data_IF_866220536256
#
_entry.id   IF_866220536256
#
_cell.length_a   1.000
_cell.length_b   1.000
_cell.length_c   1.000
_cell.angle_alpha   90.00
_cell.angle_beta   90.00
_cell.angle_gamma   90.00
#
_symmetry.space_group_name_H-M   'P 1'
#
loop_
_entity.id
_entity.type
_entity.pdbx_description
1 polymer ?
#
# COMPACT_ATOMS: atom_id res chain seq x y z
N UNK A 1 12.79 23.66 13.01
CA UNK A 1 11.96 23.83 14.21
C UNK A 1 11.56 22.61 15.09
N UNK A 2 10.64 22.02 14.06
CA UNK A 2 9.87 21.00 14.88
C UNK A 2 10.07 19.54 14.06
N UNK A 3 11.72 19.35 13.82
CA UNK A 3 11.81 17.70 13.15
C UNK A 3 11.35 17.02 13.80
N UNK A 4 11.92 16.86 15.32
CA UNK A 4 12.11 15.57 15.97
C UNK A 4 10.53 15.23 16.27
N UNK A 5 9.82 16.56 16.98
CA UNK A 5 8.48 16.09 17.17
C UNK A 5 7.89 15.56 15.92
N UNK A 6 8.19 16.02 15.00
CA UNK A 6 7.64 15.53 13.82
C UNK A 6 7.49 14.10 13.08
N UNK A 7 8.56 14.03 13.21
CA UNK A 7 9.58 12.46 13.27
C UNK A 7 9.05 11.57 14.17
N UNK A 8 9.06 12.17 15.60
CA UNK A 8 8.45 11.28 16.65
C UNK A 8 6.98 10.70 16.53
N UNK A 9 5.81 12.09 15.74
CA UNK A 9 4.40 11.59 15.72
C UNK A 9 4.84 10.63 13.74
N UNK A 10 4.90 10.77 13.32
CA UNK A 10 5.33 10.18 12.16
C UNK A 10 5.37 8.99 12.14
N UNK A 11 5.93 8.03 12.97
CA UNK A 11 6.86 6.84 13.42
C UNK A 11 5.75 6.09 14.21
N UNK A 12 4.59 7.18 14.56
CA UNK A 12 3.77 6.16 15.87
C UNK A 12 2.17 6.45 14.99
N UNK A 13 2.33 6.76 13.39
CA UNK A 13 1.19 6.32 12.53
C UNK A 13 0.60 5.12 12.21
N UNK A 14 -0.18 4.66 11.97
CA UNK A 14 -0.95 2.93 11.57
C UNK A 14 -0.08 2.76 10.34
N UNK A 15 0.65 1.74 9.82
CA UNK A 15 0.35 1.42 8.14
C UNK A 15 -0.69 0.60 7.44
N UNK A 16 -1.53 0.04 8.36
CA UNK A 16 -3.10 -0.37 7.71
C UNK A 16 -4.31 0.27 8.88
N UNK A 17 -5.30 0.49 8.36
CA UNK A 17 -6.47 0.78 9.21
C UNK A 17 -7.62 -0.07 9.14
N UNK A 18 -8.27 -0.68 9.98
CA UNK A 18 -9.32 -1.82 9.29
C UNK A 18 -10.45 -0.82 10.48
N UNK A 19 -11.73 -0.41 9.81
CA UNK A 19 -12.49 0.18 10.10
C UNK A 19 -13.76 0.23 9.35
N UNK A 20 -15.19 -0.50 10.25
CA UNK A 20 -16.67 -0.37 9.24
C UNK A 20 -16.34 -1.34 8.16
N UNK A 21 -15.68 -2.38 7.78
CA UNK A 21 -15.19 -3.39 6.72
C UNK A 21 -14.54 -2.77 5.47
N UNK A 22 -13.83 -1.41 5.80
CA UNK A 22 -12.81 -0.90 4.85
C UNK A 22 -11.02 -1.31 5.53
N UNK A 23 -10.22 -1.35 4.72
CA UNK A 23 -9.06 -1.97 4.92
C UNK A 23 -8.40 -0.80 4.27
N UNK A 24 -7.77 0.48 4.97
CA UNK A 24 -6.68 1.37 4.40
C UNK A 24 -5.69 1.02 4.35
N UNK A 25 -4.38 0.98 3.30
CA UNK A 25 -3.09 0.80 3.15
C UNK A 25 -2.62 2.11 2.03
N UNK A 26 -1.29 2.07 2.61
CA UNK A 26 -0.71 2.96 1.49
C UNK A 26 -0.68 2.32 -0.21
N UNK A 27 0.26 1.00 -0.46
CA UNK A 27 0.02 0.40 -1.27
C UNK A 27 -0.66 -0.47 -2.07
N UNK A 28 -0.89 -1.93 -1.40
CA UNK A 28 -1.22 -3.13 -1.37
C UNK A 28 -1.15 -4.50 -0.72
N UNK A 29 -1.71 -5.25 -0.86
CA UNK A 29 -2.24 -6.41 0.29
C UNK A 29 -1.79 -7.80 -0.70
N UNK A 30 -0.65 -8.42 -0.20
CA UNK A 30 -0.27 -10.06 -0.79
C UNK A 30 -1.24 -10.77 -0.77
N UNK A 31 -2.10 -11.47 -1.55
CA UNK A 31 -3.10 -12.46 -1.66
C UNK A 31 -3.08 -13.41 -1.17
N UNK A 32 -2.27 -13.63 0.04
CA UNK A 32 -2.08 -14.42 1.31
C UNK A 32 -2.37 -14.55 2.56
N UNK A 33 -2.84 -12.84 2.76
CA UNK A 33 -2.72 -12.08 3.96
C UNK A 33 -4.84 -11.68 4.18
N UNK A 34 -5.45 -12.11 5.08
CA UNK A 34 -6.71 -11.97 5.44
C UNK A 34 -6.36 -10.02 6.27
N UNK A 35 -7.95 -9.73 6.22
CA UNK A 35 -7.71 -8.22 6.50
C UNK A 35 -7.17 -8.33 8.23
N UNK A 36 -7.49 -9.12 8.70
CA UNK A 36 -6.94 -9.13 10.13
C UNK A 36 -5.30 -9.41 10.40
N UNK A 37 -4.83 -10.47 9.30
CA UNK A 37 -3.30 -10.28 8.92
C UNK A 37 -2.71 -9.68 8.44
N UNK A 38 -3.42 -8.26 8.24
CA UNK A 38 -2.53 -7.37 7.22
C UNK A 38 -3.12 -6.45 8.79
N UNK A 39 -3.66 -6.41 9.61
CA UNK A 39 -3.24 -5.23 10.89
C UNK A 39 -2.09 -5.44 11.83
N UNK A 40 -2.76 -7.24 12.21
CA UNK A 40 -1.52 -8.00 12.78
C UNK A 40 -0.04 -7.48 12.24
N UNK A 41 0.49 -7.77 10.90
CA UNK A 41 1.28 -7.82 10.30
C UNK A 41 2.21 -6.14 10.38
N UNK A 42 1.05 -5.19 9.83
CA UNK A 42 1.65 -3.64 10.46
C UNK A 42 1.76 -3.57 11.53
N UNK A 43 1.26 -4.01 12.50
CA UNK A 43 1.33 -3.64 14.34
C UNK A 43 2.76 -4.27 14.26
N UNK A 44 2.90 -5.62 14.12
CA UNK A 44 4.87 -5.63 13.95
C UNK A 44 5.86 -4.39 13.59
N UNK A 45 5.74 -3.96 12.01
CA UNK A 45 6.16 -2.68 11.60
C UNK A 45 6.43 -2.00 12.70
N UNK A 46 5.39 -1.40 12.66
CA UNK A 46 4.69 -0.32 13.35
C UNK A 46 5.48 -0.11 14.87
N UNK A 47 5.60 -1.54 16.03
CA UNK A 47 6.09 -1.58 17.17
C UNK A 47 7.72 -1.09 16.65
N UNK A 48 8.44 -1.46 15.65
CA UNK A 48 9.61 -1.16 15.48
C UNK A 48 10.30 -0.19 15.16
N UNK A 49 8.79 0.39 14.73
CA UNK A 49 9.28 2.22 14.20
C UNK A 49 9.21 3.13 15.93
N UNK A 50 8.02 2.57 16.47
CA UNK A 50 8.33 2.99 17.77
C UNK A 50 8.98 3.13 18.32
N UNK A 51 9.59 1.78 18.52
CA UNK A 51 10.83 1.40 19.52
C UNK A 51 11.94 2.72 19.34
N UNK A 52 13.18 1.90 20.28
CA UNK A 52 14.05 2.77 20.61
C UNK A 52 15.33 2.76 19.69
N UNK A 53 15.21 1.92 18.86
CA UNK A 53 16.16 1.58 17.84
C UNK A 53 15.88 1.78 16.30
N UNK A 54 14.21 2.77 16.06
CA UNK A 54 13.70 3.00 15.65
C UNK A 54 14.59 2.95 14.16
N UNK A 55 15.86 3.80 14.19
CA UNK A 55 16.62 4.58 12.64
C UNK A 55 17.69 2.93 12.27
N UNK A 56 18.06 2.45 13.01
CA UNK A 56 18.98 0.80 13.11
C UNK A 56 17.66 -0.46 12.06
N UNK A 57 16.72 -0.01 12.67
CA UNK A 57 15.64 -1.00 12.10
C UNK A 57 15.01 -0.26 10.67
N UNK A 58 15.14 1.31 10.54
CA UNK A 58 15.16 1.51 9.14
C UNK A 58 16.03 1.19 8.14
N UNK A 59 17.46 1.72 9.07
CA UNK A 59 18.42 1.10 7.42
C UNK A 59 18.01 -0.51 7.53
N UNK A 60 18.13 -1.38 7.85
CA UNK A 60 18.00 -2.41 7.18
C UNK A 60 16.42 -2.55 6.40
N UNK A 61 15.39 -2.20 6.75
CA UNK A 61 14.28 -2.57 6.17
C UNK A 61 14.40 -2.28 5.11
N UNK A 62 14.86 -1.42 4.56
CA UNK A 62 14.73 -1.07 2.95
C UNK A 62 15.59 -2.23 2.13
N UNK A 63 14.89 -2.96 0.75
CA UNK A 63 15.57 -3.58 0.13
C UNK A 63 14.53 -4.17 -1.17
N UNK A 64 15.20 -5.35 -2.01
CA UNK A 64 13.77 -5.81 -2.41
C UNK A 64 14.32 -7.01 -2.11
N UNK A 65 15.18 -8.05 -1.57
CA UNK A 65 15.64 -9.12 -1.80
C UNK A 65 14.47 -10.22 -0.64
N UNK A 66 13.48 -9.71 -0.38
CA UNK A 66 12.25 -10.17 0.42
C UNK A 66 11.27 -10.23 -0.31
N UNK A 67 10.56 -10.77 -1.48
CA UNK A 67 9.83 -10.60 -2.34
C UNK A 67 8.41 -11.46 -2.41
N UNK A 68 7.95 -11.95 -1.39
CA UNK A 68 7.40 -13.16 -1.06
C UNK A 68 6.84 -13.54 0.47
N UNK A 69 5.68 -13.91 0.50
CA UNK A 69 5.41 -14.25 1.98
C UNK A 69 5.90 -15.60 1.88
N UNK A 70 6.30 -15.98 3.11
CA UNK A 70 6.47 -17.27 3.61
C UNK A 70 5.89 -17.49 5.70
N UNK A 71 5.24 -18.03 5.90
CA UNK A 71 4.73 -18.29 7.26
C UNK A 71 6.07 -18.62 7.79
N UNK A 72 6.90 -19.26 7.94
CA UNK A 72 8.14 -19.25 8.33
C UNK A 72 9.31 -17.90 8.66
N UNK A 73 9.00 -17.32 8.07
CA UNK A 73 9.89 -15.52 7.92
C UNK A 73 10.05 -15.50 9.11
N UNK A 74 10.95 -15.17 9.54
CA UNK A 74 11.42 -14.11 10.79
C UNK A 74 12.14 -13.20 10.87
N UNK A 75 12.18 -12.24 11.94
CA UNK A 75 13.06 -11.17 12.10
C UNK A 75 12.58 -10.19 11.19
N UNK A 76 14.15 -9.62 10.38
CA UNK A 76 14.16 -8.41 9.81
C UNK A 76 13.56 -8.65 8.03
N UNK A 77 13.84 -9.82 7.64
CA UNK A 77 13.28 -10.45 6.08
C UNK A 77 11.80 -10.56 6.23
N UNK A 78 11.23 -11.25 7.48
CA UNK A 78 9.53 -10.57 7.55
C UNK A 78 9.10 -9.61 7.28
N UNK A 79 9.72 -8.74 7.99
CA UNK A 79 9.45 -7.08 8.09
C UNK A 79 9.30 -6.50 7.19
N UNK A 80 10.22 -6.80 6.21
CA UNK A 80 10.27 -6.44 4.56
C UNK A 80 9.68 -6.99 3.75
N UNK A 81 9.08 -8.05 3.93
CA UNK A 81 8.11 -8.32 3.33
C UNK A 81 6.79 -7.39 3.82
N UNK A 82 6.70 -7.00 5.11
CA UNK A 82 5.17 -6.64 5.04
C UNK A 82 5.55 -5.29 4.61
N UNK A 83 6.48 -4.38 4.41
CA UNK A 83 6.75 -3.18 4.45
C UNK A 83 6.59 -2.76 2.98
N UNK A 84 7.01 -3.85 2.47
CA UNK A 84 7.39 -4.04 0.66
C UNK A 84 5.50 -3.95 0.04
N UNK A 85 4.96 -5.07 0.56
CA UNK A 85 3.96 -4.86 0.38
C UNK A 85 2.64 -3.75 0.80
N UNK A 86 3.25 -3.29 2.18
CA UNK A 86 2.21 -2.65 2.46
C UNK A 86 2.39 -0.72 2.28
N UNK A 87 3.40 -0.60 1.46
CA UNK A 87 4.47 0.70 1.19
C UNK A 87 4.75 0.85 -0.24
N UNK A 88 4.72 -0.74 -1.49
CA UNK A 88 5.38 -0.44 -2.71
C UNK A 88 5.00 -0.76 -3.30
N UNK A 89 3.98 -2.12 -2.93
CA UNK A 89 3.32 -3.04 -4.14
C UNK A 89 2.65 -2.77 -5.08
N UNK A 90 2.15 -3.00 -6.19
CA UNK A 90 1.81 -2.68 -7.74
C UNK A 90 1.34 -3.89 -8.22
N UNK A 91 1.85 -4.57 -8.85
CA UNK A 91 2.28 -6.30 -9.52
C UNK A 91 2.47 -7.08 -8.63
N UNK A 92 1.97 -8.38 -8.47
CA UNK A 92 2.61 -10.19 -7.86
C UNK A 92 1.94 -10.91 -8.89
N UNK A 93 2.93 -12.13 -9.00
CA UNK A 93 2.36 -13.26 -9.69
C UNK A 93 1.18 -13.80 -8.62
N UNK A 94 0.46 -14.59 -9.15
CA UNK A 94 -0.71 -15.22 -8.67
C UNK A 94 -0.40 -16.30 -6.83
N UNK A 95 1.24 -16.38 -7.04
CA UNK A 95 1.49 -16.95 -5.92
C UNK A 95 1.97 -15.86 -4.68
N UNK A 96 1.98 -14.63 -5.24
CA UNK A 96 2.08 -13.36 -4.45
C UNK A 96 4.19 -13.30 -4.51
N UNK A 97 4.56 -13.48 -5.52
CA UNK A 97 5.71 -12.82 -5.63
C UNK A 97 5.37 -11.50 -6.09
N UNK A 98 6.57 -10.73 -5.65
CA UNK A 98 6.12 -9.17 -5.85
C UNK A 98 6.92 -8.16 -6.85
N UNK A 99 6.46 -7.95 -8.12
CA UNK A 99 7.90 -6.78 -8.59
C UNK A 99 7.43 -5.73 -7.71
N UNK A 100 8.60 -5.50 -7.49
CA UNK A 100 9.39 -4.37 -7.11
C UNK A 100 9.83 -3.03 -8.00
N UNK A 101 10.08 -3.65 -8.98
CA UNK A 101 10.66 -2.67 -10.43
C UNK A 101 9.83 -1.98 -11.07
N UNK A 102 9.20 -2.87 -11.63
CA UNK A 102 7.65 -2.15 -12.24
C UNK A 102 7.21 -0.76 -11.75
N UNK A 103 7.20 0.43 -12.53
CA UNK A 103 6.69 1.63 -12.11
C UNK A 103 5.39 2.07 -13.12
N UNK A 104 5.22 1.45 -14.03
CA UNK A 104 3.93 1.38 -15.21
C UNK A 104 2.68 1.06 -14.77
N UNK A 105 1.68 2.11 -15.60
CA UNK A 105 0.61 1.52 -15.39
C UNK A 105 0.09 0.61 -15.99
N UNK A 106 -1.45 -0.16 -15.92
CA UNK A 106 -2.02 -1.44 -16.68
C UNK A 106 -1.74 -1.90 -17.60
N UNK A 107 -0.88 -1.23 -18.94
CA UNK A 107 -0.94 -1.68 -19.80
C UNK A 107 0.93 -1.91 -20.10
N UNK A 108 1.27 -1.36 -18.63
CA UNK A 108 3.31 -2.00 -18.71
C UNK A 108 3.13 -3.30 -17.70
N UNK A 109 2.41 -3.92 -17.55
CA UNK A 109 2.36 -5.52 -17.00
C UNK A 109 3.11 -6.22 -17.29
N UNK A 110 4.65 -6.79 -16.59
CA UNK A 110 5.47 -7.74 -17.71
C UNK A 110 4.58 -8.97 -17.36
N UNK A 111 5.02 -10.04 -18.20
CA UNK A 111 4.51 -11.54 -18.45
C UNK A 111 4.61 -12.30 -16.89
N UNK A 112 3.75 -12.75 -16.60
CA UNK A 112 3.57 -13.44 -15.07
C UNK A 112 2.92 -12.41 -13.98
N UNK A 113 2.94 -11.72 -13.95
CA UNK A 113 2.70 -10.75 -12.48
C UNK A 113 1.22 -10.23 -13.72
N UNK A 114 0.42 -9.94 -12.25
CA UNK A 114 -1.01 -8.72 -12.17
C UNK A 114 -1.09 -8.16 -11.29
N UNK A 115 -2.26 -6.95 -11.37
CA UNK A 115 -2.45 -6.14 -10.34
C UNK A 115 -2.59 -6.52 -9.13
N UNK A 116 -2.23 -6.28 -7.75
CA UNK A 116 -2.28 -7.11 -6.85
C UNK A 116 -3.57 -7.71 -6.29
N UNK A 117 -4.41 -6.81 -6.56
CA UNK A 117 -5.89 -6.83 -6.47
C UNK A 117 -6.90 -7.58 -7.46
N UNK A 118 -6.19 -8.17 -8.31
CA UNK A 118 -6.49 -8.65 -9.46
C UNK A 118 -6.39 -10.42 -9.51
N UNK A 119 -5.69 -10.72 -8.45
CA UNK A 119 -4.57 -12.08 -7.80
C UNK A 119 -6.10 -12.82 -7.83
N UNK A 120 -6.54 -13.84 -8.20
CA UNK A 120 -7.04 -15.55 -8.08
C UNK A 120 -6.87 -15.39 -6.62
N UNK A 121 -7.91 -15.74 -5.75
CA UNK A 121 -8.32 -16.52 -4.21
C UNK A 121 -7.54 -15.72 -3.16
N UNK A 122 -7.68 -14.04 -3.57
CA UNK A 122 -7.18 -12.85 -2.78
C UNK A 122 -7.77 -13.13 -1.35
N UNK A 123 -7.13 -13.14 -0.53
CA UNK A 123 -7.96 -13.69 1.53
C UNK A 123 -8.68 -12.05 1.51
N UNK A 124 -8.54 -11.12 1.38
CA UNK A 124 -9.16 -9.72 1.46
C UNK A 124 -10.83 -9.22 0.10
N UNK A 125 -11.15 -9.85 -0.36
CA UNK A 125 -12.01 -10.02 -1.20
C UNK A 125 -13.66 -9.67 -0.33
N UNK A 126 -13.45 -9.90 0.82
CA UNK A 126 -14.57 -9.68 1.97
C UNK A 126 -14.36 -8.41 2.50
N UNK A 127 -13.51 -7.38 2.47
CA UNK A 127 -13.55 -6.05 2.74
C UNK A 127 -13.30 -5.31 1.97
N UNK A 128 -13.52 -3.76 1.48
CA UNK A 128 -12.95 -2.65 0.89
C UNK A 128 -11.67 -2.21 0.97
N UNK A 129 -11.15 -2.89 -0.03
CA UNK A 129 -9.84 -2.09 0.08
C UNK A 129 -9.06 -0.90 0.13
N UNK A 130 -8.64 0.44 0.59
CA UNK A 130 -8.26 1.48 0.32
C UNK A 130 -7.32 2.04 0.20
N UNK A 131 -6.26 2.61 -0.80
CA UNK A 131 -4.47 2.54 -1.43
C UNK A 131 -4.42 3.77 -2.05
N UNK A 132 -3.12 4.06 -2.26
CA UNK A 132 -2.87 5.39 -3.10
C UNK A 132 -1.47 4.39 -3.81
N UNK A 133 -0.51 5.13 -3.53
CA UNK A 133 0.99 4.85 -3.72
C UNK A 133 1.18 4.79 -5.60
N UNK A 134 0.07 4.34 -5.97
CA UNK A 134 0.34 3.69 -7.85
C UNK A 134 -0.33 4.88 -8.13
N UNK A 135 0.62 6.03 -8.72
CA UNK A 135 -0.40 6.84 -9.49
C UNK A 135 -1.01 6.75 -11.02
N UNK A 136 0.18 6.17 -11.71
CA UNK A 136 0.21 5.31 -13.17
C UNK A 136 -0.94 4.44 -13.43
N UNK A 137 -1.56 4.63 -12.14
CA UNK A 137 -2.84 3.68 -12.31
C UNK A 137 -3.93 4.52 -12.81
N UNK A 138 -3.67 5.66 -11.78
CA UNK A 138 -5.07 7.09 -11.63
C UNK A 138 -6.19 6.08 -10.86
N UNK A 139 -7.39 7.01 -11.36
CA UNK A 139 -8.53 6.55 -10.54
C UNK A 139 -9.09 4.89 -10.46
N UNK A 140 -9.56 4.15 -9.58
CA UNK A 140 -9.95 2.61 -9.68
C UNK A 140 -11.12 2.84 -8.34
N UNK A 141 -12.65 2.51 -8.77
CA UNK A 141 -13.65 2.58 -8.06
C UNK A 141 -14.46 0.83 -8.22
N UNK A 142 -13.95 0.30 -7.31
CA UNK A 142 -14.97 -0.99 -7.42
C UNK A 142 -15.47 -1.36 -6.28
N UNK A 143 -16.16 -2.28 -6.46
CA UNK A 143 -17.03 -2.38 -5.24
C UNK A 143 -16.10 -3.06 -4.23
N UNK A 144 -14.83 -3.27 -4.03
CA UNK A 144 -14.21 -3.76 -3.11
C UNK A 144 -12.48 -3.05 -3.44
N UNK A 145 -12.35 -2.34 -4.10
CA UNK A 145 -11.60 -1.63 -4.19
C UNK A 145 -11.47 -0.01 -4.54
N UNK A 146 -10.81 0.98 -3.85
CA UNK A 146 -10.78 2.26 -4.18
C UNK A 146 -9.33 2.86 -4.24
N UNK A 147 -8.79 3.00 -5.03
CA UNK A 147 -7.34 3.50 -5.35
C UNK A 147 -7.28 4.89 -6.05
N UNK A 148 -7.21 5.99 -4.73
CA UNK A 148 -7.43 7.45 -4.64
C UNK A 148 -6.35 8.42 -5.16
N UNK A 149 -4.58 7.15 -5.50
CA UNK A 149 -3.93 8.25 -5.93
C UNK A 149 -3.92 8.72 -7.36
N UNK A 150 -4.12 9.41 -7.64
CA UNK A 150 -4.32 10.44 -8.73
C UNK A 150 -3.37 11.00 -9.38
N UNK A 151 -2.04 11.42 -8.83
CA UNK A 151 -1.09 11.76 -8.90
C UNK A 151 -0.71 13.28 -9.23
N UNK A 152 -1.88 13.57 -7.73
CA UNK A 152 -1.08 15.00 -7.40
C UNK A 152 0.09 16.39 -7.66
N UNK A 153 1.13 15.60 -7.37
CA UNK A 153 2.13 15.82 -6.95
C UNK A 153 2.48 16.26 -8.63
N UNK A 154 2.27 14.98 -9.58
CA UNK A 154 2.60 14.81 -10.95
C UNK A 154 1.86 15.95 -11.81
N UNK A 155 1.16 17.01 -11.33
CA UNK A 155 0.38 17.38 -12.17
C UNK A 155 -1.36 16.90 -12.88
N UNK A 156 -1.29 15.73 -11.94
CA UNK A 156 -2.90 14.56 -11.44
C UNK A 156 -3.76 15.29 -10.72
N UNK A 157 -4.36 14.58 -10.32
CA UNK A 157 -5.47 15.41 -9.10
C UNK A 157 -5.62 14.87 -7.98
N UNK A 158 -5.92 15.73 -6.64
CA UNK A 158 -5.94 15.23 -5.88
C UNK A 158 -7.42 15.25 -5.39
N UNK A 159 -7.64 13.56 -5.19
CA UNK A 159 -9.05 13.05 -4.66
C UNK A 159 -9.14 12.41 -3.60
N UNK A 160 -10.50 12.91 -3.20
CA UNK A 160 -11.46 12.44 -2.13
C UNK A 160 -12.45 11.30 -2.06
N UNK A 161 -12.31 10.46 -1.64
CA UNK A 161 -13.63 9.70 -1.44
C UNK A 161 -14.59 9.77 -0.47
N UNK A 162 -16.07 9.45 -0.55
CA UNK A 162 -17.14 9.28 0.75
C UNK A 162 -16.59 7.58 0.93
N UNK A 163 -16.66 7.10 1.76
CA UNK A 163 -16.00 5.84 2.53
C UNK A 163 -18.06 5.77 2.83
N UNK A 164 -18.81 4.97 1.89
CA UNK A 164 -19.95 3.82 2.35
C UNK A 164 -20.10 2.43 2.22
N UNK A 165 -20.51 2.12 2.95
CA UNK A 165 -20.65 0.41 2.14
C UNK A 165 -21.30 -0.18 1.84
N UNK A 166 -22.55 0.89 0.52
CA UNK A 166 -22.77 0.25 -0.45
C UNK A 166 -22.02 0.81 -1.75
N UNK A 167 -21.63 0.53 -2.39
CA UNK A 167 -20.62 1.00 -3.23
C UNK A 167 -21.42 2.13 -4.49
N UNK A 168 -22.56 1.69 -4.38
CA UNK A 168 -23.55 2.80 -5.67
C UNK A 168 -23.54 4.49 -4.29
N UNK A 169 -23.44 4.42 -3.08
CA UNK A 169 -23.51 5.87 -2.67
C UNK A 169 -22.28 6.43 -2.19
N UNK A 170 -21.32 5.97 -2.81
CA UNK A 170 -19.88 6.43 -3.25
C UNK A 170 -19.36 7.37 -3.73
N UNK A 171 -19.34 8.78 -3.57
CA UNK A 171 -19.22 9.91 -4.04
C UNK A 171 -17.39 9.78 -4.20
N UNK A 172 -16.89 10.83 -5.05
CA UNK A 172 -15.44 11.23 -5.41
C UNK A 172 -15.51 12.38 -6.06
N UNK A 173 -14.70 13.27 -5.30
CA UNK A 173 -14.29 14.86 -5.66
C UNK A 173 -13.10 14.92 -6.02
N UNK A 174 -12.81 15.45 -7.62
CA UNK A 174 -11.06 15.68 -7.22
C UNK A 174 -10.84 16.91 -7.62
N UNK A 175 -9.54 17.48 -7.29
CA UNK A 175 -9.26 18.69 -7.75
C UNK A 175 -8.01 18.81 -8.27
N UNK A 176 -8.22 19.64 -9.73
CA UNK A 176 -6.72 19.67 -10.34
C UNK A 176 -5.26 20.54 -9.53
N UNK A 177 -4.62 19.89 -9.82
CA UNK A 177 -3.51 19.89 -8.82
C UNK A 177 -2.07 20.48 -9.95
N UNK A 178 -1.43 21.83 -9.76
CA UNK A 178 -0.03 21.88 -10.00
C UNK A 178 0.75 21.00 -10.51
N UNK A 179 1.78 21.24 -11.19
CA UNK A 179 3.05 20.21 -11.60
C UNK A 179 4.06 20.49 -10.24
N UNK A 180 4.48 19.67 -9.68
CA UNK A 180 5.48 19.78 -8.65
C UNK A 180 6.81 19.18 -8.72
N UNK A 181 6.60 18.08 -9.36
CA UNK A 181 7.61 17.05 -9.84
C UNK A 181 7.38 16.38 -11.29
N UNK A 182 8.68 16.31 -11.87
CA UNK A 182 8.39 15.50 -12.93
C UNK A 182 8.37 14.14 -13.01
N UNK A 183 7.06 13.19 -13.26
CA UNK A 183 6.91 12.07 -12.62
C UNK A 183 7.85 10.53 -13.67
N UNK A 184 8.63 11.73 -14.74
CA UNK A 184 9.62 10.84 -15.86
C UNK A 184 11.40 11.21 -15.11
N UNK A 185 11.26 11.81 -14.50
CA UNK A 185 12.78 12.17 -13.92
C UNK A 185 13.04 10.82 -12.83
#
# INVERSE_FOLDING_TARGET
PNCDALLTWLRHQPLAILEDGFLIVHAGILPQWTASQVIDLAQEVETALQGPNWQGFLADIFGNAADRWDDGLRGIERHRVVINALTRLRFCSADGVMDLKTKEGLDGAPAGVMPWFDVPGRRTRDVTVVCGHWSTLGLVMRPNLMALDTGCVWGGKLTAARLAPNPHERTVIQVDCPQYCDPLA
#
